data_IF_114817055294
#
_entry.id   IF_114817055294
#
_cell.length_a   1.000
_cell.length_b   1.000
_cell.length_c   1.000
_cell.angle_alpha   90.00
_cell.angle_beta   90.00
_cell.angle_gamma   90.00
#
_symmetry.space_group_name_H-M   'P 1'
#
loop_
_entity.id
_entity.type
_entity.pdbx_description
1 polymer ?
#
# COMPACT_ATOMS: atom_id res chain seq x y z
N UNK A 1 19.78 -61.12 51.51
CA UNK A 1 18.63 -60.95 52.50
C UNK A 1 17.35 -60.40 52.18
N UNK A 2 16.10 -61.16 51.38
CA UNK A 2 14.73 -61.28 51.84
C UNK A 2 14.30 -60.22 52.45
N UNK A 3 13.08 -59.50 52.17
CA UNK A 3 11.88 -59.85 51.88
C UNK A 3 11.38 -58.54 50.82
N UNK A 4 10.50 -58.63 50.00
CA UNK A 4 9.37 -59.84 50.05
C UNK A 4 8.21 -58.68 49.46
N UNK A 5 7.01 -58.85 48.77
CA UNK A 5 5.51 -58.64 48.63
C UNK A 5 5.20 -56.75 48.71
N UNK A 6 4.06 -56.89 47.95
CA UNK A 6 2.72 -57.25 47.14
C UNK A 6 2.58 -56.21 46.07
N UNK A 7 2.29 -56.32 44.96
CA UNK A 7 1.10 -56.99 44.36
C UNK A 7 -0.42 -56.69 44.67
N UNK A 8 -0.89 -55.47 43.74
CA UNK A 8 -2.39 -54.93 43.39
C UNK A 8 -2.78 -55.04 41.83
N UNK A 9 -3.59 -56.57 41.60
CA UNK A 9 -3.85 -56.48 40.55
C UNK A 9 -4.95 -55.39 40.16
N UNK A 10 -5.61 -54.88 39.46
CA UNK A 10 -7.15 -54.42 38.74
C UNK A 10 -7.16 -54.27 37.47
N UNK A 11 -7.18 -55.10 36.49
CA UNK A 11 -8.49 -55.35 35.95
C UNK A 11 -9.10 -54.64 35.33
N UNK A 12 -9.28 -54.86 33.44
CA UNK A 12 -8.97 -54.70 32.34
C UNK A 12 -10.80 -53.87 32.76
N UNK A 13 -11.15 -53.32 32.30
CA UNK A 13 -12.49 -52.76 31.60
C UNK A 13 -12.29 -52.32 30.15
N UNK A 14 -12.64 -53.33 29.04
CA UNK A 14 -12.67 -52.67 27.86
C UNK A 14 -13.98 -51.77 27.39
N UNK A 15 -14.19 -50.77 27.35
CA UNK A 15 -15.50 -50.51 26.86
C UNK A 15 -15.39 -49.11 25.91
N UNK A 16 -16.01 -49.29 24.94
CA UNK A 16 -16.41 -48.09 23.88
C UNK A 16 -15.96 -47.39 22.89
N UNK A 17 -15.78 -48.35 22.02
CA UNK A 17 -15.28 -47.62 20.50
C UNK A 17 -16.86 -46.51 20.50
N UNK A 18 -16.63 -45.32 20.41
CA UNK A 18 -17.19 -44.45 20.01
C UNK A 18 -16.80 -43.89 18.68
N UNK A 19 -17.61 -44.27 17.62
CA UNK A 19 -16.74 -43.98 16.37
C UNK A 19 -16.97 -42.46 16.39
N UNK A 20 -16.49 -41.90 15.53
CA UNK A 20 -16.46 -40.63 15.03
C UNK A 20 -17.29 -40.17 14.13
N UNK A 21 -17.96 -38.88 14.61
CA UNK A 21 -17.94 -38.07 13.80
C UNK A 21 -17.29 -37.11 13.85
N UNK A 22 -16.24 -36.49 13.49
CA UNK A 22 -15.71 -35.51 13.09
C UNK A 22 -16.45 -34.43 12.53
N UNK A 23 -16.77 -33.73 12.74
CA UNK A 23 -17.96 -32.60 11.68
C UNK A 23 -17.16 -31.94 11.10
N UNK A 24 -17.30 -32.48 9.73
CA UNK A 24 -16.59 -31.60 8.85
C UNK A 24 -17.15 -30.14 9.15
N UNK A 25 -16.49 -29.51 10.19
CA UNK A 25 -17.34 -27.92 10.15
C UNK A 25 -15.97 -27.18 8.45
N UNK A 26 -17.06 -27.81 7.61
CA UNK A 26 -16.78 -27.00 6.24
C UNK A 26 -16.15 -25.50 6.55
N UNK A 27 -15.19 -25.34 6.48
CA UNK A 27 -15.17 -23.71 5.97
C UNK A 27 -15.56 -23.65 5.10
N UNK A 28 -17.03 -23.36 5.14
CA UNK A 28 -17.99 -22.51 4.56
C UNK A 28 -17.63 -20.74 5.00
N UNK A 29 -16.31 -21.15 3.89
CA UNK A 29 -16.27 -19.63 3.80
C UNK A 29 -17.61 -18.42 3.43
N UNK A 30 -18.34 -17.86 3.78
CA UNK A 30 -19.25 -16.64 3.72
C UNK A 30 -18.59 -16.16 2.62
N UNK A 31 -19.25 -16.87 1.60
CA UNK A 31 -19.11 -15.85 0.37
C UNK A 31 -19.66 -14.34 1.03
N UNK A 32 -19.11 -13.86 2.13
CA UNK A 32 -19.37 -11.98 1.74
C UNK A 32 -18.61 -11.85 0.75
N UNK A 33 -19.69 -10.76 0.09
CA UNK A 33 -19.15 -10.11 -0.80
C UNK A 33 -17.95 -9.07 -0.76
N UNK A 34 -17.56 -9.10 -1.61
CA UNK A 34 -15.89 -8.17 -1.22
C UNK A 34 -16.55 -6.50 -0.79
N UNK A 35 -15.75 -6.44 -0.06
CA UNK A 35 -16.15 -4.48 0.51
C UNK A 35 -15.90 -4.02 -0.83
N UNK A 36 -16.95 -2.88 -0.48
CA UNK A 36 -16.77 -1.88 -1.48
C UNK A 36 -15.58 -1.15 -1.67
N UNK A 37 -15.34 -0.63 -2.50
CA UNK A 37 -13.85 0.45 -2.52
C UNK A 37 -13.63 1.43 -1.23
N UNK A 38 -14.57 2.11 -1.06
CA UNK A 38 -14.55 2.69 0.20
C UNK A 38 -14.02 2.27 1.24
N UNK A 39 -14.76 0.98 1.77
CA UNK A 39 -14.73 0.38 3.14
C UNK A 39 -13.45 -0.30 2.82
N UNK A 40 -13.08 -0.88 1.51
CA UNK A 40 -11.53 -1.27 1.67
C UNK A 40 -9.73 -0.07 2.08
N UNK A 41 -10.58 0.99 1.49
CA UNK A 41 -10.07 1.81 1.84
C UNK A 41 -9.42 2.88 2.89
N UNK A 42 -10.99 3.10 3.47
CA UNK A 42 -10.99 3.47 4.87
C UNK A 42 -10.94 2.03 6.05
N UNK A 43 -10.73 0.71 5.97
CA UNK A 43 -9.80 -0.66 6.67
C UNK A 43 -8.13 -0.24 6.27
N UNK A 44 -7.90 -0.10 4.80
CA UNK A 44 -6.56 0.47 4.89
C UNK A 44 -5.96 1.76 5.89
N UNK A 45 -6.21 2.83 5.91
CA UNK A 45 -6.46 4.00 6.37
C UNK A 45 -6.24 4.12 8.00
N UNK A 46 -7.58 3.02 8.59
CA UNK A 46 -7.33 2.96 9.92
C UNK A 46 -6.45 1.91 10.32
N UNK A 47 -6.00 1.08 9.48
CA UNK A 47 -4.45 -0.29 10.40
C UNK A 47 -3.28 0.71 10.36
N UNK A 48 -2.94 1.73 9.17
CA UNK A 48 -2.49 2.62 8.92
C UNK A 48 -2.12 4.04 10.02
N UNK A 49 -3.19 4.24 10.35
CA UNK A 49 -3.30 5.38 11.50
C UNK A 49 -2.90 4.81 13.13
N UNK A 50 -3.33 3.50 13.31
CA UNK A 50 -2.67 2.45 14.33
C UNK A 50 -1.75 2.53 14.53
N UNK A 51 -0.74 2.15 13.49
CA UNK A 51 1.18 2.19 13.17
C UNK A 51 1.87 3.91 13.72
N UNK A 52 0.79 4.45 12.76
CA UNK A 52 1.42 6.37 12.74
C UNK A 52 1.43 6.60 14.48
N UNK A 53 0.39 6.50 14.73
CA UNK A 53 -0.21 6.62 16.16
C UNK A 53 0.83 6.17 16.94
N UNK A 54 1.39 4.99 17.11
CA UNK A 54 2.41 4.14 18.12
C UNK A 54 3.69 4.76 17.75
N UNK A 55 4.36 5.17 16.26
CA UNK A 55 5.69 5.23 15.97
C UNK A 55 5.91 7.30 15.95
N UNK A 56 4.45 7.79 16.43
CA UNK A 56 4.84 8.96 16.02
C UNK A 56 3.97 9.70 17.57
N UNK A 57 4.14 8.72 18.54
CA UNK A 57 3.58 9.48 19.27
C UNK A 57 2.15 10.03 19.94
N UNK A 58 1.45 10.43 19.00
CA UNK A 58 0.61 11.00 18.87
C UNK A 58 -0.96 10.41 19.37
N UNK A 59 -1.82 10.77 19.97
CA UNK A 59 -3.18 10.38 20.88
C UNK A 59 -4.09 10.18 19.38
N UNK A 60 -4.08 10.84 18.34
CA UNK A 60 -5.41 10.80 17.08
C UNK A 60 -4.59 10.83 15.70
N UNK A 61 -4.23 9.71 15.45
CA UNK A 61 -4.03 9.36 14.19
C UNK A 61 -4.94 10.22 12.99
N UNK A 62 -4.74 10.84 11.62
CA UNK A 62 -5.41 11.13 10.86
C UNK A 62 -5.95 9.96 9.84
N UNK A 63 -7.02 9.47 10.15
CA UNK A 63 -7.68 8.22 9.06
C UNK A 63 -7.73 8.97 7.77
N UNK A 64 -8.14 10.07 7.78
CA UNK A 64 -8.67 11.53 6.56
C UNK A 64 -7.60 10.93 5.23
N UNK A 65 -8.18 10.51 3.61
CA UNK A 65 -8.12 10.33 3.09
C UNK A 65 -8.12 10.93 1.72
N UNK A 66 -7.45 10.87 0.46
CA UNK A 66 -8.05 11.60 -0.26
C UNK A 66 -7.49 10.63 -2.04
N UNK A 67 -8.27 10.65 -2.64
CA UNK A 67 -7.82 10.08 -4.21
C UNK A 67 -6.52 10.93 -4.93
N UNK A 68 -5.47 10.62 -4.79
CA UNK A 68 -4.21 11.41 -5.39
C UNK A 68 -4.27 11.02 -6.68
N UNK A 69 -5.09 10.01 -7.72
CA UNK A 69 -4.98 9.19 -8.70
C UNK A 69 -5.50 7.93 -9.36
N UNK A 70 -5.88 8.15 -10.36
CA UNK A 70 -6.21 7.00 -11.51
C UNK A 70 -5.90 6.47 -12.66
N UNK A 71 -5.78 5.47 -12.86
CA UNK A 71 -5.21 4.78 -14.04
C UNK A 71 -5.72 3.48 -14.29
N UNK A 72 -5.63 2.79 -15.34
CA UNK A 72 -6.29 1.99 -16.31
C UNK A 72 -4.96 1.06 -16.89
N UNK A 73 -4.17 -0.39 -16.32
CA UNK A 73 -4.09 -1.27 -17.36
C UNK A 73 -4.38 -1.73 -18.26
N UNK A 74 -3.52 -2.52 -19.55
CA UNK A 74 -4.12 -2.81 -20.72
C UNK A 74 -5.17 -3.86 -20.65
N UNK A 75 -4.90 -4.89 -18.92
CA UNK A 75 -6.07 -5.72 -19.33
C UNK A 75 -7.41 -5.36 -18.51
N UNK A 76 -7.24 -3.96 -18.23
CA UNK A 76 -8.69 -3.50 -17.53
C UNK A 76 -8.62 -2.91 -16.41
N UNK A 77 -7.87 -3.40 -15.69
CA UNK A 77 -7.63 -3.10 -14.20
C UNK A 77 -7.65 -2.13 -13.67
N UNK A 78 -8.29 -1.57 -12.84
CA UNK A 78 -8.54 0.05 -12.69
C UNK A 78 -7.69 0.08 -11.29
N UNK A 79 -6.68 1.13 -11.05
CA UNK A 79 -5.58 1.58 -10.40
C UNK A 79 -5.92 2.63 -9.49
N UNK A 80 -6.26 2.81 -8.08
CA UNK A 80 -6.64 4.21 -7.56
C UNK A 80 -5.61 4.22 -6.15
N UNK A 81 -5.14 5.35 -6.42
CA UNK A 81 -3.89 5.71 -5.32
C UNK A 81 -4.52 6.68 -4.61
N UNK A 82 -4.72 6.17 -3.16
CA UNK A 82 -5.39 6.93 -2.16
C UNK A 82 -4.30 7.62 -1.08
N UNK A 83 -3.95 8.75 -0.59
CA UNK A 83 -3.27 9.43 0.37
C UNK A 83 -3.77 9.64 1.53
N UNK A 84 -2.92 9.64 2.90
CA UNK A 84 -3.28 10.86 3.36
C UNK A 84 -3.82 12.07 3.65
N UNK A 85 -4.77 12.83 3.96
CA UNK A 85 -5.41 14.10 3.47
C UNK A 85 -4.34 14.58 4.46
N UNK A 86 -3.21 15.56 3.37
CA UNK A 86 -2.25 16.48 4.07
C UNK A 86 -2.25 17.21 4.58
N UNK A 87 -3.70 18.55 4.80
CA UNK A 87 -4.33 19.24 5.28
C UNK A 87 -4.76 18.39 6.76
N UNK A 88 -5.56 17.44 6.74
CA UNK A 88 -5.87 16.85 8.06
C UNK A 88 -4.53 16.11 8.77
N UNK A 89 -3.35 16.09 8.24
CA UNK A 89 -2.16 15.50 8.66
C UNK A 89 -0.80 16.38 9.17
N UNK A 90 -1.07 18.13 8.61
CA UNK A 90 -0.13 18.76 8.78
C UNK A 90 1.08 18.80 9.87
N UNK A 91 0.31 18.05 10.66
CA UNK A 91 1.66 17.94 12.16
C UNK A 91 2.15 16.89 12.17
N UNK A 92 1.94 15.74 11.01
CA UNK A 92 2.50 14.54 11.33
C UNK A 92 4.18 14.25 10.10
N UNK A 93 5.20 13.62 10.73
CA UNK A 93 6.11 13.14 10.10
C UNK A 93 5.54 11.74 9.06
N UNK A 94 4.67 11.07 9.66
CA UNK A 94 4.35 9.91 8.54
C UNK A 94 3.75 10.33 7.73
N UNK A 95 3.36 10.19 6.06
CA UNK A 95 2.53 10.05 5.59
C UNK A 95 2.32 8.71 4.88
N UNK A 96 1.16 8.22 4.65
CA UNK A 96 0.76 6.97 3.74
C UNK A 96 0.10 7.07 3.06
N UNK A 97 0.44 5.73 2.08
CA UNK A 97 -0.59 5.55 0.74
C UNK A 97 -1.09 4.33 0.68
N UNK A 98 -2.29 4.16 -0.51
CA UNK A 98 -3.02 3.07 -0.78
C UNK A 98 -3.15 2.72 -1.83
N UNK A 99 -2.36 1.60 -2.58
CA UNK A 99 -2.62 1.49 -4.03
C UNK A 99 -4.27 0.38 -4.19
N UNK A 100 -5.27 0.59 -4.51
CA UNK A 100 -6.43 -0.08 -4.36
C UNK A 100 -6.76 -0.61 -5.87
N UNK A 101 -6.60 -1.86 -6.26
CA UNK A 101 -6.95 -2.61 -7.81
C UNK A 101 -8.05 -3.06 -7.71
N UNK A 102 -8.75 -3.03 -8.64
CA UNK A 102 -9.99 -3.81 -9.28
C UNK A 102 -9.97 -3.83 -10.36
N UNK A 103 -10.59 -4.70 -11.11
CA UNK A 103 -11.01 -5.38 -12.23
C UNK A 103 -12.36 -6.12 -12.20
N UNK A 104 -12.88 -5.57 -13.15
CA UNK A 104 -14.26 -5.87 -13.85
C UNK A 104 -15.34 -5.34 -12.50
N UNK A 105 -15.10 -4.56 -11.74
CA UNK A 105 -16.02 -3.93 -10.73
C UNK A 105 -15.69 -5.13 -9.55
N UNK A 106 -14.56 -5.82 -9.54
CA UNK A 106 -13.92 -6.85 -8.53
C UNK A 106 -13.38 -6.36 -7.51
N UNK A 107 -12.54 -6.74 -6.17
CA UNK A 107 -11.50 -6.23 -5.69
C UNK A 107 -10.46 -7.23 -6.43
N UNK A 108 -9.39 -7.09 -6.72
CA UNK A 108 -7.83 -7.67 -6.82
C UNK A 108 -6.83 -7.68 -5.79
N UNK A 109 -6.29 -6.72 -5.24
CA UNK A 109 -5.48 -6.83 -4.63
C UNK A 109 -5.26 -5.39 -4.15
N UNK A 110 -4.87 -5.02 -2.70
CA UNK A 110 -4.11 -3.48 -2.73
C UNK A 110 -2.95 -4.04 -1.71
N UNK A 111 -1.94 -2.67 -1.62
CA UNK A 111 -1.08 -2.73 -1.36
C UNK A 111 -0.64 -0.87 -0.97
N UNK A 112 -0.01 -1.03 0.29
CA UNK A 112 0.13 0.68 0.62
C UNK A 112 1.38 0.54 2.10
N UNK A 113 1.83 1.70 2.59
CA UNK A 113 2.29 1.98 3.62
C UNK A 113 2.56 3.17 3.78
N UNK A 114 3.33 3.38 4.89
CA UNK A 114 3.53 4.90 5.51
C UNK A 114 5.37 4.94 5.60
N UNK A 115 5.67 6.40 5.46
CA UNK A 115 6.94 6.74 5.28
C UNK A 115 6.75 8.15 5.92
N UNK A 116 8.01 8.56 6.37
CA UNK A 116 8.52 10.32 6.50
C UNK A 116 9.17 10.50 5.43
N UNK A 117 8.65 11.75 4.66
CA UNK A 117 9.09 13.02 3.89
C UNK A 117 10.42 13.06 3.89
N UNK A 118 11.14 12.77 3.55
CA UNK A 118 12.80 13.16 2.68
C UNK A 118 12.84 14.01 1.62
N UNK A 119 14.06 15.08 1.28
CA UNK A 119 13.90 15.82 0.23
C UNK A 119 14.66 15.09 -0.68
N UNK A 120 13.75 14.35 -1.07
CA UNK A 120 14.48 13.19 -2.50
C UNK A 120 13.04 13.01 -2.89
N UNK A 121 12.73 12.79 -4.53
CA UNK A 121 11.64 11.78 -5.48
C UNK A 121 12.41 10.47 -5.45
N UNK A 122 10.97 9.54 -4.83
CA UNK A 122 11.64 8.43 -4.79
C UNK A 122 10.06 7.51 -6.17
N UNK A 123 10.37 6.82 -6.82
CA UNK A 123 9.82 5.94 -7.62
C UNK A 123 9.56 4.47 -7.00
N UNK A 124 8.53 3.86 -6.84
CA UNK A 124 8.14 2.63 -6.81
C UNK A 124 7.68 1.68 -7.78
N UNK A 125 8.14 0.22 -8.39
CA UNK A 125 6.95 -0.34 -9.02
C UNK A 125 6.49 -1.26 -8.43
N UNK A 126 5.54 -1.78 -8.99
CA UNK A 126 4.13 -3.19 -8.37
C UNK A 126 3.84 -3.67 -9.37
N UNK A 127 4.77 -4.91 -10.46
CA UNK A 127 3.80 -5.29 -11.46
C UNK A 127 4.43 -3.89 -12.60
N UNK A 128 3.39 -3.29 -13.21
CA UNK A 128 3.36 -2.13 -13.91
C UNK A 128 3.02 -1.25 -13.24
N UNK A 129 2.54 -1.27 -12.36
CA UNK A 129 2.26 0.01 -11.88
C UNK A 129 3.48 0.69 -11.00
N UNK A 130 3.39 2.05 -11.29
CA UNK A 130 4.65 2.99 -11.36
C UNK A 130 4.00 4.08 -10.71
N UNK A 131 4.39 4.66 -9.02
CA UNK A 131 3.94 5.86 -8.51
C UNK A 131 5.55 6.22 -7.89
N UNK A 132 4.89 7.60 -7.41
CA UNK A 132 6.30 8.01 -6.66
C UNK A 132 5.75 8.91 -5.45
N UNK A 133 6.64 9.46 -4.72
CA UNK A 133 6.43 10.40 -3.52
C UNK A 133 8.05 11.59 -4.12
N UNK A 134 7.33 12.93 -3.63
CA UNK A 134 8.04 13.93 -3.96
C UNK A 134 8.43 14.34 -2.79
N UNK A 135 8.75 14.00 -1.67
CA UNK A 135 9.27 14.11 -0.35
C UNK A 135 8.90 15.65 0.18
N UNK A 136 9.43 15.77 1.12
CA UNK A 136 9.65 17.37 1.09
C UNK A 136 9.14 18.55 0.45
N UNK A 137 9.35 18.17 -0.88
CA UNK A 137 9.60 19.09 -1.60
C UNK A 137 7.81 19.77 -2.45
N UNK A 138 7.97 21.28 -2.26
CA UNK A 138 6.29 22.01 -2.04
C UNK A 138 5.65 22.10 -4.28
N UNK A 139 6.35 20.45 -4.60
CA UNK A 139 5.53 20.37 -5.64
C UNK A 139 4.37 20.05 -5.95
N UNK A 140 3.21 21.31 -6.70
CA UNK A 140 2.13 20.78 -7.25
C UNK A 140 1.97 19.66 -8.21
N UNK A 141 2.74 19.92 -9.05
CA UNK A 141 2.40 18.93 -10.05
C UNK A 141 4.05 18.62 -10.32
N UNK A 142 3.94 17.11 -11.02
CA UNK A 142 5.33 16.55 -11.70
C UNK A 142 4.74 16.60 -13.09
N UNK A 143 6.03 16.90 -14.08
CA UNK A 143 6.15 16.73 -15.27
C UNK A 143 7.32 15.78 -15.72
N UNK A 144 6.52 14.65 -16.47
CA UNK A 144 6.94 13.14 -16.10
C UNK A 144 7.74 13.53 -17.72
N UNK A 145 8.91 12.75 -18.21
CA UNK A 145 8.91 12.67 -19.39
C UNK A 145 9.45 10.85 -19.23
N UNK A 146 9.77 10.08 -20.17
CA UNK A 146 9.93 8.87 -20.74
C UNK A 146 9.80 8.47 -22.09
N UNK A 147 10.97 8.93 -22.71
CA UNK A 147 11.07 8.75 -24.39
C UNK A 147 10.20 9.28 -25.56
N UNK A 148 9.74 10.56 -24.90
CA UNK A 148 8.28 11.40 -25.69
C UNK A 148 8.54 12.21 -25.27
N UNK A 149 6.98 12.89 -25.62
CA UNK A 149 6.50 14.19 -24.96
C UNK A 149 6.23 13.78 -23.64
N UNK A 150 6.36 15.19 -22.77
CA UNK A 150 5.82 15.04 -21.37
C UNK A 150 4.16 14.83 -21.03
N UNK A 151 4.34 14.23 -19.61
CA UNK A 151 3.03 14.10 -19.37
C UNK A 151 2.74 14.61 -17.62
N UNK A 152 1.88 15.50 -17.52
CA UNK A 152 1.52 16.18 -16.28
C UNK A 152 0.96 15.85 -15.58
N UNK A 153 1.57 15.37 -13.76
CA UNK A 153 0.76 14.91 -13.14
C UNK A 153 0.17 15.21 -11.93
N UNK A 154 -0.86 15.85 -11.39
CA UNK A 154 -0.49 16.09 -9.38
C UNK A 154 -0.45 15.53 -8.62
N UNK A 155 0.30 16.09 -7.88
CA UNK A 155 1.07 15.99 -6.88
C UNK A 155 -0.40 15.97 -5.83
N UNK A 156 -0.64 15.06 -4.97
CA UNK A 156 -1.68 14.76 -4.04
C UNK A 156 -1.10 14.35 -2.40
N UNK A 157 -0.77 15.29 -1.86
CA UNK A 157 -0.06 14.70 -0.03
C UNK A 157 1.37 14.56 -0.55
N UNK A 158 1.77 15.09 -1.57
CA UNK A 158 3.36 14.34 -1.88
C UNK A 158 3.30 12.87 -2.90
N UNK A 159 2.33 12.81 -2.98
CA UNK A 159 2.55 11.59 -3.99
C UNK A 159 1.54 11.85 -5.12
N UNK A 160 2.13 10.89 -6.61
CA UNK A 160 1.66 10.94 -7.63
C UNK A 160 1.71 9.08 -8.02
N UNK A 161 0.44 9.28 -9.22
CA UNK A 161 0.67 8.32 -10.01
C UNK A 161 1.30 8.71 -11.42
N UNK A 162 2.17 7.18 -11.34
CA UNK A 162 3.13 7.49 -13.46
C UNK A 162 1.96 6.84 -13.77
N UNK A 163 1.27 7.57 -14.98
CA UNK A 163 0.21 6.92 -16.33
C UNK A 163 1.20 5.88 -16.97
N UNK A 164 0.21 4.62 -16.91
CA UNK A 164 0.55 3.44 -17.35
C UNK A 164 1.24 3.15 -19.14
N UNK A 165 0.45 3.93 -19.63
CA UNK A 165 1.09 4.77 -21.27
C UNK A 165 2.41 5.15 -20.90
N UNK A 166 2.89 5.75 -19.91
CA UNK A 166 4.39 6.18 -19.79
C UNK A 166 5.44 5.21 -19.08
N UNK A 167 4.55 4.41 -18.30
CA UNK A 167 5.14 3.56 -17.22
C UNK A 167 5.63 2.33 -17.87
N UNK A 168 5.14 1.64 -19.01
CA UNK A 168 5.63 0.42 -19.51
C UNK A 168 7.23 0.20 -19.73
N UNK A 169 7.59 -1.08 -19.53
CA UNK A 169 8.79 -1.61 -19.13
C UNK A 169 9.79 -1.27 -20.35
N UNK A 170 10.41 -0.33 -20.25
CA UNK A 170 11.68 -0.26 -21.65
C UNK A 170 12.92 0.41 -20.69
N UNK A 171 13.84 0.23 -21.35
CA UNK A 171 15.28 0.68 -21.07
C UNK A 171 15.82 1.95 -20.81
N UNK A 172 14.62 3.03 -21.38
CA UNK A 172 14.78 4.37 -20.65
C UNK A 172 14.30 4.41 -19.07
N UNK A 173 14.82 5.21 -18.06
CA UNK A 173 14.54 5.47 -17.37
C UNK A 173 13.64 7.35 -17.14
N UNK A 174 13.13 7.50 -16.05
CA UNK A 174 12.11 8.63 -16.24
C UNK A 174 13.13 10.23 -16.13
N UNK A 175 12.63 11.20 -16.58
CA UNK A 175 13.12 12.91 -16.16
C UNK A 175 11.63 12.98 -15.66
N UNK A 176 11.90 13.19 -14.12
CA UNK A 176 10.75 14.14 -13.69
C UNK A 176 11.50 15.64 -13.19
N UNK A 177 10.08 16.71 -13.63
CA UNK A 177 10.86 17.51 -13.20
C UNK A 177 9.31 18.12 -12.15
N UNK A 178 9.88 18.31 -11.18
CA UNK A 178 9.08 19.51 -9.94
C UNK A 178 8.40 20.45 -9.81
N UNK A 179 7.24 21.07 -10.19
CA UNK A 179 6.74 22.08 -10.31
C UNK A 179 5.86 22.55 -9.37
N UNK A 180 5.95 23.77 -9.24
CA UNK A 180 5.13 24.57 -7.81
C UNK A 180 4.17 25.08 -8.88
N UNK A 181 3.30 25.32 -6.86
CA UNK A 181 2.09 26.32 -7.42
C UNK A 181 2.13 27.27 -8.19
N UNK A 182 3.18 28.28 -8.37
CA UNK A 182 3.49 29.24 -9.21
C UNK A 182 3.97 28.99 -10.76
N UNK A 183 3.73 27.64 -11.18
CA UNK A 183 4.52 26.86 -12.38
C UNK A 183 5.82 26.92 -12.73
N UNK A 184 6.64 27.49 -11.33
CA UNK A 184 7.85 27.37 -11.50
C UNK A 184 8.69 26.15 -11.41
N UNK A 185 9.92 25.56 -11.81
CA UNK A 185 10.50 24.44 -11.84
C UNK A 185 11.31 24.71 -10.31
N UNK A 186 11.34 23.55 -9.86
CA UNK A 186 11.61 23.65 -8.10
C UNK A 186 13.21 22.53 -8.28
N UNK A 187 12.55 22.12 -9.38
CA UNK A 187 13.88 20.87 -9.50
C UNK A 187 13.84 19.72 -10.62
N UNK A 188 15.23 18.92 -11.20
CA UNK A 188 14.58 18.08 -11.84
C UNK A 188 15.34 16.47 -11.08
N UNK A 189 15.04 15.50 -11.73
CA UNK A 189 15.45 14.38 -11.78
C UNK A 189 15.35 13.92 -13.00
N UNK A 190 17.13 13.13 -13.32
CA UNK A 190 16.93 11.95 -14.90
C UNK A 190 17.09 10.53 -14.40
N UNK A 191 17.05 10.13 -15.54
CA UNK A 191 17.02 9.04 -15.46
C UNK A 191 17.06 7.87 -14.18
N UNK A 192 15.91 8.52 -13.57
CA UNK A 192 15.40 7.36 -12.53
C UNK A 192 14.77 6.29 -13.13
N UNK A 193 15.15 5.05 -12.68
CA UNK A 193 14.72 4.08 -12.57
C UNK A 193 13.59 3.04 -11.64
N UNK A 194 12.74 3.16 -11.26
CA UNK A 194 12.32 2.03 -10.38
C UNK A 194 12.39 1.03 -10.13
N UNK A 195 12.57 0.39 -8.60
CA UNK A 195 12.56 1.17 -7.46
C UNK A 195 13.87 1.86 -7.71
N UNK A 196 13.84 3.54 -7.14
CA UNK A 196 15.23 4.41 -6.78
C UNK A 196 14.83 5.53 -6.33
N UNK A 197 15.25 5.98 -5.74
CA UNK A 197 15.49 7.52 -5.18
C UNK A 197 16.22 8.56 -5.08
N UNK A 198 16.26 9.46 -5.58
CA UNK A 198 17.32 10.74 -5.93
C UNK A 198 16.45 12.53 -5.11
N UNK A 199 17.34 12.68 -4.75
CA UNK A 199 17.62 14.28 -4.39
C UNK A 199 17.56 15.03 -6.07
N UNK A 200 16.19 15.95 -6.16
CA UNK A 200 16.62 16.54 -7.58
C UNK A 200 17.68 17.82 -7.50
N UNK A 201 18.34 17.99 -8.60
CA UNK A 201 19.24 19.30 -8.98
C UNK A 201 18.11 20.60 -9.41
N UNK A 202 18.56 21.72 -8.79
CA UNK A 202 18.16 22.66 -8.59
C UNK A 202 18.25 23.98 -10.02
#
# INVERSE_FOLDING_TARGET
MINGVTGVRARSAIVGLVVAVAGLVGCVGRDDPAPDQQTRVDQAFQRYADGVREKEGVSEPPTQHLLAGTDQLPNGTRISLWVTDPVASDHLRARCYYLDLEDHGGWVSGFGGCGGADDQVTVNRNSEIVFGTVGTWPATMVRITRGGPPTEVTVTGGWFLVPHAVSEPTAAGYAIVLVGADGATLGTVRDLTPPASVTPVT
#
